data_IF_116848983197
#
_entry.id   IF_116848983197
#
_cell.length_a   1.000
_cell.length_b   1.000
_cell.length_c   1.000
_cell.angle_alpha   90.00
_cell.angle_beta   90.00
_cell.angle_gamma   90.00
#
_symmetry.space_group_name_H-M   'P 1'
#
loop_
_entity.id
_entity.type
_entity.pdbx_description
1 polymer ?
#
# COMPACT_ATOMS: atom_id res chain seq x y z
N UNK A 1 -53.78 19.83 20.15
CA UNK A 1 -53.08 20.02 18.83
C UNK A 1 -52.67 17.86 18.47
N UNK A 2 -53.30 17.95 16.93
CA UNK A 2 -53.38 16.16 16.79
C UNK A 2 -52.14 16.29 16.05
N UNK A 3 -51.52 15.06 16.47
CA UNK A 3 -50.11 15.17 15.90
C UNK A 3 -50.40 14.04 14.80
N UNK A 4 -50.73 14.21 13.38
CA UNK A 4 -50.59 13.10 12.26
C UNK A 4 -48.99 12.86 11.97
N UNK A 5 -49.00 11.77 12.55
CA UNK A 5 -47.47 11.03 11.98
C UNK A 5 -47.37 11.15 10.06
N UNK A 6 -46.76 11.82 9.50
CA UNK A 6 -46.18 11.69 8.34
C UNK A 6 -45.40 10.75 7.87
N UNK A 7 -45.81 9.38 7.03
CA UNK A 7 -45.02 8.92 6.56
C UNK A 7 -44.25 8.84 5.15
N UNK A 8 -43.19 9.30 5.04
CA UNK A 8 -42.46 9.48 4.02
C UNK A 8 -41.57 8.55 3.27
N UNK A 9 -42.29 7.43 2.04
CA UNK A 9 -41.92 6.40 1.56
C UNK A 9 -41.67 6.36 0.39
N UNK A 10 -40.99 6.10 -0.32
CA UNK A 10 -40.82 5.73 -2.19
C UNK A 10 -39.95 7.52 -2.62
N UNK A 11 -38.95 7.66 -1.08
CA UNK A 11 -37.51 8.52 -2.08
C UNK A 11 -36.95 7.40 -2.97
N UNK A 12 -36.80 7.92 -4.34
CA UNK A 12 -35.59 7.00 -4.83
C UNK A 12 -34.21 7.51 -4.72
N UNK A 13 -34.29 8.75 -4.19
CA UNK A 13 -32.99 9.73 -4.18
C UNK A 13 -33.13 10.66 -2.83
N UNK A 14 -32.12 11.08 -2.28
CA UNK A 14 -32.00 11.84 -1.80
C UNK A 14 -32.17 13.24 -1.70
N UNK A 15 -33.37 14.08 -1.18
CA UNK A 15 -33.71 15.42 -1.82
C UNK A 15 -33.13 16.62 -1.08
N UNK A 16 -32.71 17.48 -1.89
CA UNK A 16 -31.71 18.52 -1.69
C UNK A 16 -32.58 19.67 -0.76
N UNK A 17 -31.60 20.24 0.16
CA UNK A 17 -32.24 21.62 0.55
C UNK A 17 -32.72 22.79 -0.38
N UNK A 18 -34.00 22.82 -0.30
CA UNK A 18 -34.58 23.46 -1.02
C UNK A 18 -36.25 23.17 -2.15
N UNK A 19 -35.87 21.73 -2.32
CA UNK A 19 -37.26 20.84 -2.20
C UNK A 19 -38.23 20.58 -2.28
N UNK A 20 -39.10 20.95 -2.55
CA UNK A 20 -40.80 21.27 -2.24
C UNK A 20 -41.61 19.44 -2.96
N UNK A 21 -41.94 19.39 -1.34
CA UNK A 21 -42.76 18.19 -1.41
C UNK A 21 -44.17 18.03 -1.93
N UNK A 22 -44.87 17.37 -3.14
CA UNK A 22 -46.23 17.13 -3.06
C UNK A 22 -46.48 15.81 -2.83
N UNK A 23 -48.07 16.33 -1.74
CA UNK A 23 -48.91 14.89 -1.49
C UNK A 23 -49.35 14.30 -2.86
N UNK A 24 -49.54 13.12 -2.97
CA UNK A 24 -50.09 12.25 -3.98
C UNK A 24 -50.87 11.33 -3.53
N UNK A 25 -51.90 10.89 -3.75
CA UNK A 25 -52.82 10.18 -3.47
C UNK A 25 -52.59 8.14 -3.37
N UNK A 26 -51.23 8.11 -4.35
CA UNK A 26 -50.42 6.41 -4.14
C UNK A 26 -49.25 6.43 -4.81
N UNK A 27 -48.70 5.53 -4.86
CA UNK A 27 -47.33 5.24 -4.35
C UNK A 27 -46.73 5.48 -5.92
N UNK A 28 -46.95 4.67 -6.82
CA UNK A 28 -46.97 4.53 -7.88
C UNK A 28 -46.93 5.85 -8.73
N UNK A 29 -48.31 6.72 -8.65
CA UNK A 29 -48.43 8.18 -8.96
C UNK A 29 -46.94 9.19 -8.68
N UNK A 30 -46.32 8.53 -6.98
CA UNK A 30 -45.14 9.31 -6.32
C UNK A 30 -43.70 8.98 -7.25
N UNK A 31 -43.94 7.78 -7.61
CA UNK A 31 -42.92 7.28 -8.58
C UNK A 31 -42.51 7.86 -9.84
N UNK A 32 -43.82 8.10 -10.52
CA UNK A 32 -43.65 8.50 -11.83
C UNK A 32 -43.42 9.81 -11.86
N UNK A 33 -44.18 10.50 -10.63
CA UNK A 33 -44.07 12.13 -10.92
C UNK A 33 -42.36 12.56 -10.91
N UNK A 34 -41.94 11.26 -9.42
CA UNK A 34 -40.44 11.62 -9.10
C UNK A 34 -39.65 11.19 -10.02
N UNK A 35 -39.82 10.60 -11.08
CA UNK A 35 -38.78 9.80 -11.87
C UNK A 35 -38.52 11.00 -13.40
N UNK A 36 -40.08 11.35 -13.85
CA UNK A 36 -40.45 12.36 -14.75
C UNK A 36 -39.42 14.11 -14.05
N UNK A 37 -39.61 14.21 -13.27
CA UNK A 37 -38.66 15.48 -12.18
C UNK A 37 -37.32 15.29 -12.26
N UNK A 38 -37.10 13.80 -12.55
CA UNK A 38 -35.62 13.63 -12.23
C UNK A 38 -35.20 13.77 -13.84
N UNK A 39 -35.69 13.24 -14.51
CA UNK A 39 -35.30 13.29 -15.78
C UNK A 39 -35.40 15.30 -16.23
N UNK A 40 -36.29 15.86 -16.01
CA UNK A 40 -36.23 17.33 -16.38
C UNK A 40 -35.06 18.19 -15.49
N UNK A 41 -34.74 17.68 -14.16
CA UNK A 41 -33.62 18.00 -14.11
C UNK A 41 -32.16 17.80 -14.33
N UNK A 42 -32.35 15.92 -14.77
CA UNK A 42 -31.11 15.71 -15.87
C UNK A 42 -31.26 16.80 -16.84
N UNK A 43 -32.11 16.78 -17.74
CA UNK A 43 -32.49 17.80 -19.14
C UNK A 43 -31.48 19.53 -18.64
N UNK A 44 -32.14 19.64 -17.85
CA UNK A 44 -31.82 21.22 -17.17
C UNK A 44 -30.44 20.97 -16.93
N UNK A 45 -29.59 20.13 -16.23
CA UNK A 45 -28.35 20.32 -15.92
C UNK A 45 -27.70 19.31 -17.11
N UNK A 46 -28.44 18.62 -17.72
CA UNK A 46 -26.87 18.38 -19.25
C UNK A 46 -27.09 20.16 -20.41
N UNK A 47 -28.60 20.55 -19.59
CA UNK A 47 -28.39 22.14 -20.70
C UNK A 47 -27.46 22.92 -20.18
N UNK A 48 -27.75 23.30 -19.15
CA UNK A 48 -27.28 24.12 -18.22
C UNK A 48 -25.00 23.72 -18.41
N UNK A 49 -25.50 22.75 -18.00
CA UNK A 49 -23.75 22.26 -18.47
C UNK A 49 -23.19 22.66 -20.04
N UNK A 50 -24.06 22.83 -20.97
CA UNK A 50 -23.85 23.00 -22.33
C UNK A 50 -23.25 24.35 -22.48
N UNK A 51 -22.53 24.84 -21.71
CA UNK A 51 -21.89 26.29 -21.44
C UNK A 51 -20.66 26.27 -21.14
N UNK A 52 -19.89 25.01 -20.40
CA UNK A 52 -18.51 24.96 -19.90
C UNK A 52 -17.82 23.61 -20.87
N UNK A 53 -17.32 23.81 -21.83
CA UNK A 53 -16.16 22.37 -22.19
C UNK A 53 -16.79 21.77 -23.22
N UNK A 54 -17.65 21.63 -24.05
CA UNK A 54 -18.09 20.56 -25.10
C UNK A 54 -16.50 20.20 -25.54
N UNK A 55 -16.07 19.12 -25.25
CA UNK A 55 -14.94 18.43 -25.85
C UNK A 55 -16.06 17.20 -27.16
N UNK A 56 -15.54 17.94 -28.33
CA UNK A 56 -16.55 17.15 -29.52
C UNK A 56 -15.70 16.00 -30.00
N UNK A 57 -16.65 14.79 -30.46
CA UNK A 57 -15.44 14.04 -30.80
C UNK A 57 -14.35 14.19 -31.59
N UNK A 58 -13.98 15.30 -32.59
CA UNK A 58 -13.38 16.07 -32.93
C UNK A 58 -12.06 16.60 -32.03
N UNK A 59 -12.11 17.43 -31.21
CA UNK A 59 -11.64 17.35 -29.69
C UNK A 59 -10.82 15.89 -29.19
N UNK A 60 -11.66 15.19 -29.23
CA UNK A 60 -11.01 13.14 -28.49
C UNK A 60 -10.18 12.94 -29.44
N UNK A 61 -10.35 13.15 -30.41
CA UNK A 61 -9.42 12.53 -31.81
C UNK A 61 -8.20 13.84 -31.99
N UNK A 62 -7.81 14.98 -31.55
CA UNK A 62 -7.27 15.38 -31.79
C UNK A 62 -6.45 15.52 -30.19
N UNK A 63 -6.71 15.24 -28.96
CA UNK A 63 -6.22 15.10 -28.08
C UNK A 63 -5.56 14.01 -27.86
N UNK A 64 -6.08 12.77 -28.76
CA UNK A 64 -5.34 11.19 -28.56
C UNK A 64 -3.85 11.48 -30.22
N UNK A 65 -4.31 12.32 -30.81
CA UNK A 65 -3.06 12.57 -31.61
C UNK A 65 -1.92 13.35 -30.98
N UNK A 66 -2.52 14.65 -30.60
CA UNK A 66 -1.83 15.37 -30.04
C UNK A 66 -0.75 14.37 -28.44
N UNK A 67 -1.35 13.89 -28.47
CA UNK A 67 -0.95 13.26 -27.28
C UNK A 67 0.51 11.81 -27.57
N UNK A 68 -0.20 11.76 -28.54
CA UNK A 68 1.28 10.60 -29.78
C UNK A 68 1.98 11.52 -30.24
N UNK A 69 2.19 12.62 -30.11
CA UNK A 69 3.77 13.53 -30.61
C UNK A 69 4.23 13.82 -29.24
N UNK A 70 4.07 13.57 -28.29
CA UNK A 70 4.89 13.79 -26.70
C UNK A 70 5.12 12.69 -25.86
N UNK A 71 5.54 11.60 -25.99
CA UNK A 71 5.51 10.26 -25.23
C UNK A 71 5.55 10.11 -24.08
N UNK A 72 4.24 10.44 -23.59
CA UNK A 72 3.86 10.28 -22.42
C UNK A 72 2.50 9.60 -22.41
N UNK A 73 2.09 8.58 -22.28
CA UNK A 73 1.53 7.76 -21.78
C UNK A 73 0.78 7.92 -20.85
N UNK A 74 -0.44 8.66 -20.98
CA UNK A 74 -1.22 9.13 -19.67
C UNK A 74 -2.31 7.85 -19.84
N UNK A 75 -2.30 7.03 -18.68
CA UNK A 75 -3.44 6.11 -18.40
C UNK A 75 -4.55 6.77 -18.26
N UNK A 76 -5.62 5.70 -17.63
CA UNK A 76 -6.95 6.54 -17.29
C UNK A 76 -7.33 5.31 -16.17
N UNK A 77 -8.22 5.43 -15.16
CA UNK A 77 -8.49 4.54 -14.18
C UNK A 77 -9.81 4.93 -14.09
N UNK A 78 -10.72 4.06 -14.67
CA UNK A 78 -12.72 4.41 -14.51
C UNK A 78 -12.82 4.10 -13.20
N UNK A 79 -13.50 4.73 -12.38
CA UNK A 79 -13.89 4.71 -11.41
C UNK A 79 -15.68 4.16 -11.14
N UNK A 80 -16.63 3.94 -10.81
CA UNK A 80 -17.94 3.83 -10.81
C UNK A 80 -17.83 3.88 -8.82
N UNK A 81 -18.61 5.14 -8.17
CA UNK A 81 -18.24 5.53 -6.73
C UNK A 81 -20.35 5.19 -6.30
N UNK A 82 -20.24 4.04 -5.14
CA UNK A 82 -21.35 4.11 -4.84
C UNK A 82 -21.04 4.14 -3.07
N UNK A 83 -22.12 5.09 -2.37
CA UNK A 83 -22.06 5.66 -0.79
C UNK A 83 -22.99 5.71 -0.44
N UNK A 84 -22.85 5.33 1.01
CA UNK A 84 -24.12 6.03 1.96
C UNK A 84 -24.80 6.93 1.84
N UNK A 85 -23.95 8.01 1.87
CA UNK A 85 -24.74 9.61 2.77
C UNK A 85 -23.58 10.13 1.20
N UNK A 86 -24.50 11.36 0.84
CA UNK A 86 -23.91 12.20 -0.30
C UNK A 86 -22.33 12.91 0.06
N UNK A 87 -22.63 13.26 1.50
CA UNK A 87 -21.22 13.78 2.29
C UNK A 87 -20.08 12.68 2.34
N UNK A 88 -20.00 11.40 2.08
CA UNK A 88 -19.08 10.66 1.52
C UNK A 88 -18.42 10.44 0.32
N UNK A 89 -19.35 10.89 -0.77
CA UNK A 89 -18.88 11.33 -2.17
C UNK A 89 -17.80 12.53 -1.66
N UNK A 90 -18.15 13.58 -1.21
CA UNK A 90 -17.38 14.58 -1.33
C UNK A 90 -16.19 14.38 -0.51
N UNK A 91 -16.25 13.83 0.87
CA UNK A 91 -15.23 13.40 1.66
C UNK A 91 -14.38 12.34 0.85
N UNK A 92 -14.68 11.40 0.27
CA UNK A 92 -13.98 10.46 -0.47
C UNK A 92 -13.07 11.10 -1.51
N UNK A 93 -14.40 11.90 -2.92
CA UNK A 93 -13.41 12.37 -3.74
C UNK A 93 -12.23 13.57 -3.42
N UNK A 94 -12.29 14.24 -2.37
CA UNK A 94 -11.34 15.52 -1.48
C UNK A 94 -9.78 14.26 -0.98
N UNK A 95 -10.12 13.56 -0.57
CA UNK A 95 -9.25 12.21 -0.11
C UNK A 95 -8.22 11.91 -1.28
N UNK A 96 -9.06 11.29 -2.65
CA UNK A 96 -8.28 11.11 -3.85
C UNK A 96 -7.77 12.23 -4.55
N UNK A 97 -8.08 13.40 -4.32
CA UNK A 97 -7.30 14.60 -4.83
C UNK A 97 -5.85 14.52 -4.38
N UNK A 98 -5.66 14.05 -3.43
CA UNK A 98 -4.45 13.93 -2.49
C UNK A 98 -3.10 13.16 -3.30
N UNK A 99 -3.70 12.13 -3.88
CA UNK A 99 -3.07 11.22 -4.85
C UNK A 99 -2.16 12.13 -6.37
N UNK A 100 -1.11 11.43 -6.25
CA UNK A 100 -0.12 12.59 -7.33
C UNK A 100 -1.10 11.56 -8.90
N UNK A 101 -0.93 12.75 -9.78
CA UNK A 101 -1.80 12.70 -11.12
C UNK A 101 -0.75 12.45 -12.43
N UNK A 102 0.72 12.64 -11.78
CA UNK A 102 1.36 12.47 -13.20
C UNK A 102 1.36 11.62 -14.15
N UNK A 103 0.84 10.26 -14.25
CA UNK A 103 0.70 9.73 -15.32
C UNK A 103 -0.54 8.38 -15.25
N UNK A 104 -1.21 8.74 -14.48
CA UNK A 104 -2.86 8.09 -14.21
C UNK A 104 -3.54 9.09 -13.66
N UNK A 105 -4.97 9.08 -14.92
CA UNK A 105 -6.15 10.19 -14.81
C UNK A 105 -7.06 9.30 -13.96
N UNK A 106 -7.81 9.90 -12.42
CA UNK A 106 -8.78 9.19 -12.03
C UNK A 106 -10.39 9.67 -12.93
N UNK A 107 -10.84 8.97 -13.42
CA UNK A 107 -12.22 9.33 -14.18
C UNK A 107 -13.15 8.66 -13.38
N UNK A 108 -14.33 9.83 -12.70
CA UNK A 108 -15.18 8.99 -11.59
C UNK A 108 -16.38 9.25 -12.86
N UNK A 109 -16.97 7.52 -13.74
CA UNK A 109 -18.16 7.80 -14.78
C UNK A 109 -19.49 7.59 -13.62
N UNK A 110 -19.79 7.52 -12.43
CA UNK A 110 -20.93 7.69 -11.71
C UNK A 110 -20.41 8.00 -10.21
N UNK A 111 -20.91 8.38 -9.72
CA UNK A 111 -20.75 9.01 -8.17
C UNK A 111 -22.39 9.05 -8.23
N UNK A 112 -22.83 7.99 -7.22
CA UNK A 112 -24.12 7.90 -6.56
C UNK A 112 -24.48 7.49 -5.28
N UNK A 113 -25.38 7.50 -4.09
CA UNK A 113 -25.58 7.13 -3.32
C UNK A 113 -26.31 6.27 -3.98
N UNK A 114 -26.79 4.90 -2.51
CA UNK A 114 -27.27 3.55 -2.88
C UNK A 114 -26.94 2.25 -2.90
N UNK A 115 -27.46 1.07 -2.64
CA UNK A 115 -26.82 -0.10 -2.74
C UNK A 115 -26.31 -0.26 -4.77
N UNK A 116 -25.48 -1.42 -5.20
CA UNK A 116 -24.99 -1.75 -6.34
C UNK A 116 -26.04 -2.30 -7.06
N UNK A 117 -26.43 -1.92 -8.46
CA UNK A 117 -27.19 -2.31 -9.28
C UNK A 117 -26.31 -3.27 -10.36
N UNK A 118 -27.45 -4.20 -11.08
CA UNK A 118 -26.94 -5.03 -11.97
C UNK A 118 -26.29 -3.89 -13.10
N UNK A 119 -27.54 -2.53 -13.51
CA UNK A 119 -26.82 -1.53 -14.28
C UNK A 119 -25.48 -1.16 -14.14
N UNK A 120 -25.16 -0.92 -12.72
CA UNK A 120 -23.51 -0.29 -12.19
C UNK A 120 -23.01 -1.32 -13.13
N UNK A 121 -22.87 -2.51 -13.07
CA UNK A 121 -22.05 -3.46 -13.45
C UNK A 121 -22.16 -3.59 -14.78
N UNK A 122 -23.13 -3.61 -15.44
CA UNK A 122 -23.60 -3.37 -17.21
C UNK A 122 -22.34 -2.04 -17.12
N UNK A 123 -22.53 -0.90 -16.80
CA UNK A 123 -21.78 0.18 -17.07
C UNK A 123 -20.18 -0.30 -16.53
N UNK A 124 -19.82 -0.75 -15.52
CA UNK A 124 -18.77 -1.43 -15.28
C UNK A 124 -18.03 -2.14 -16.21
N UNK A 125 -18.47 -2.86 -17.12
CA UNK A 125 -18.11 -3.80 -17.93
C UNK A 125 -17.65 -2.90 -19.66
N UNK A 126 -18.83 -1.84 -20.03
CA UNK A 126 -18.79 -1.35 -21.07
C UNK A 126 -17.42 -0.12 -20.53
N UNK A 127 -16.98 -0.07 -19.68
CA UNK A 127 -16.36 1.15 -19.36
C UNK A 127 -14.79 0.86 -19.04
N UNK A 128 -14.78 -0.34 -18.90
CA UNK A 128 -13.17 -1.15 -17.89
C UNK A 128 -13.39 -0.81 -16.34
N UNK A 129 -14.43 -0.15 -16.19
CA UNK A 129 -14.38 0.38 -14.76
C UNK A 129 -14.39 -0.03 -13.71
N UNK A 130 -13.40 0.14 -12.44
CA UNK A 130 -14.05 -0.50 -10.92
C UNK A 130 -14.43 0.12 -10.15
N UNK A 131 -15.67 -0.87 -9.08
CA UNK A 131 -16.61 -0.02 -8.20
C UNK A 131 -16.10 -0.62 -6.90
N UNK A 132 -15.79 1.42 -6.56
CA UNK A 132 -15.84 1.22 -4.96
C UNK A 132 -17.20 1.53 -4.50
N UNK A 133 -17.61 0.66 -3.40
CA UNK A 133 -18.60 0.97 -2.62
C UNK A 133 -18.00 1.72 -1.01
N UNK A 134 -18.26 2.26 -0.83
CA UNK A 134 -18.31 3.00 0.69
C UNK A 134 -19.40 3.02 1.63
N UNK A 135 -19.26 1.84 2.70
CA UNK A 135 -20.55 1.72 3.47
C UNK A 135 -22.00 1.01 3.32
N UNK A 136 -21.73 0.80 1.65
CA UNK A 136 -23.06 0.55 0.72
C UNK A 136 -22.80 -1.06 0.89
N UNK A 137 -24.03 -1.72 0.55
CA UNK A 137 -24.30 -2.98 -0.13
C UNK A 137 -24.32 -3.66 -1.24
N UNK A 138 -23.87 -4.65 -1.27
CA UNK A 138 -23.95 -5.30 -2.76
C UNK A 138 -24.37 -6.89 -2.53
N UNK A 139 -25.73 -6.75 -2.80
CA UNK A 139 -26.71 -7.83 -2.76
C UNK A 139 -26.18 -8.86 -3.70
N UNK A 140 -26.20 -10.28 -3.07
CA UNK A 140 -25.77 -11.45 -3.52
C UNK A 140 -25.52 -12.16 -4.89
N UNK A 141 -27.12 -11.83 -5.53
CA UNK A 141 -27.36 -11.67 -7.29
C UNK A 141 -25.78 -10.92 -7.91
N UNK A 142 -26.16 -10.04 -7.44
CA UNK A 142 -24.98 -8.49 -8.11
C UNK A 142 -23.52 -8.51 -7.73
N UNK A 143 -23.20 -9.63 -6.90
CA UNK A 143 -21.53 -10.20 -6.42
C UNK A 143 -21.44 -11.13 -7.61
N UNK A 144 -22.40 -12.12 -7.80
CA UNK A 144 -22.17 -13.26 -8.66
C UNK A 144 -22.31 -12.52 -9.87
N UNK A 145 -22.76 -11.81 -10.74
CA UNK A 145 -22.95 -11.04 -11.44
C UNK A 145 -21.60 -10.75 -12.03
N UNK A 146 -21.35 -9.94 -11.12
CA UNK A 146 -20.22 -9.01 -11.44
C UNK A 146 -18.68 -9.77 -11.61
N UNK A 147 -18.68 -10.92 -10.55
CA UNK A 147 -17.63 -12.11 -10.70
C UNK A 147 -17.85 -12.78 -12.05
N UNK A 148 -18.75 -13.37 -12.53
CA UNK A 148 -18.92 -14.08 -13.79
C UNK A 148 -18.82 -12.67 -15.42
N UNK A 149 -18.89 -11.58 -15.05
CA UNK A 149 -18.31 -10.19 -15.45
C UNK A 149 -16.70 -9.70 -15.81
N UNK A 150 -16.10 -9.99 -14.53
CA UNK A 150 -15.13 -10.06 -14.53
C UNK A 150 -14.65 -8.53 -13.74
N UNK A 151 -16.16 -8.06 -13.27
CA UNK A 151 -15.75 -6.57 -12.50
C UNK A 151 -15.43 -6.18 -11.15
N UNK A 152 -14.53 -5.84 -11.01
CA UNK A 152 -13.92 -5.80 -9.58
C UNK A 152 -14.92 -4.63 -8.32
N UNK A 153 -15.31 -5.57 -7.10
CA UNK A 153 -16.04 -4.25 -6.25
C UNK A 153 -15.38 -4.75 -5.23
N UNK A 154 -14.77 -3.13 -4.45
CA UNK A 154 -14.48 -3.37 -3.31
C UNK A 154 -15.10 -2.43 -2.38
N UNK A 155 -14.84 -2.79 -0.97
CA UNK A 155 -16.03 -2.71 0.23
C UNK A 155 -14.88 -1.51 1.14
N UNK A 156 -15.20 -0.44 1.37
CA UNK A 156 -14.38 0.23 2.19
C UNK A 156 -15.24 0.92 3.56
N UNK A 157 -14.87 0.71 4.89
CA UNK A 157 -15.34 1.49 5.41
C UNK A 157 -14.57 2.27 6.08
N UNK A 158 -13.51 2.17 5.59
CA UNK A 158 -12.00 3.84 6.12
C UNK A 158 -11.62 4.22 4.61
N UNK A 159 -11.61 5.38 4.97
CA UNK A 159 -11.26 6.47 3.81
C UNK A 159 -9.83 6.20 3.27
N UNK A 160 -8.84 6.20 4.30
CA UNK A 160 -7.88 5.97 3.89
C UNK A 160 -7.21 4.34 3.65
N UNK A 161 -8.01 3.22 3.77
CA UNK A 161 -7.89 2.16 3.32
C UNK A 161 -8.54 2.33 1.39
N UNK A 162 -8.99 3.30 1.20
CA UNK A 162 -9.68 3.25 -0.22
C UNK A 162 -8.36 3.63 -0.98
N UNK A 163 -8.08 4.80 -0.29
CA UNK A 163 -7.18 5.80 -1.16
C UNK A 163 -5.60 4.61 -1.34
N UNK A 164 -5.30 3.78 -0.22
CA UNK A 164 -4.05 3.06 -0.60
C UNK A 164 -4.81 1.94 -1.45
N UNK A 165 -5.88 1.49 -1.81
CA UNK A 165 -5.88 0.61 -2.77
C UNK A 165 -6.01 0.99 -4.39
N UNK A 166 -6.58 2.66 -4.38
CA UNK A 166 -6.74 3.52 -5.65
C UNK A 166 -5.59 3.56 -5.92
N UNK A 167 -4.51 3.86 -5.09
CA UNK A 167 -3.37 4.22 -5.47
C UNK A 167 -2.21 3.12 -5.97
N UNK A 168 -2.45 1.79 -5.21
CA UNK A 168 -1.91 0.40 -5.93
C UNK A 168 -2.76 0.16 -7.29
N UNK A 169 -3.89 0.38 -7.86
CA UNK A 169 -4.72 0.30 -9.16
C UNK A 169 -4.23 1.10 -9.91
N UNK A 170 -3.41 2.44 -9.36
CA UNK A 170 -2.97 3.53 -10.59
C UNK A 170 -1.70 3.03 -10.88
N UNK A 171 -0.70 2.54 -9.59
CA UNK A 171 0.61 1.93 -9.92
C UNK A 171 0.14 0.57 -10.63
N UNK A 172 -0.18 -0.42 -10.63
CA UNK A 172 -0.78 -1.31 -11.59
C UNK A 172 -1.27 -0.95 -13.25
N UNK A 173 -1.71 -0.04 -13.18
CA UNK A 173 -1.92 0.51 -14.33
C UNK A 173 -0.55 1.06 -14.88
N UNK A 174 0.34 1.72 -14.18
CA UNK A 174 1.47 2.14 -15.07
C UNK A 174 2.39 0.53 -15.17
N UNK A 175 2.44 -0.57 -14.38
CA UNK A 175 3.37 -1.58 -14.46
C UNK A 175 2.73 -2.31 -16.36
N UNK A 176 1.45 -2.00 -16.72
CA UNK A 176 0.82 -2.78 -17.91
C UNK A 176 1.28 -2.10 -19.24
N UNK A 177 1.84 -1.29 -18.79
CA UNK A 177 2.20 -0.62 -20.63
C UNK A 177 3.62 -1.15 -21.16
N UNK A 178 4.84 -1.29 -20.01
CA UNK A 178 5.80 -1.62 -20.13
C UNK A 178 6.02 -3.10 -20.94
N UNK A 179 4.85 -4.17 -21.04
CA UNK A 179 4.97 -5.25 -21.01
C UNK A 179 4.73 -5.60 -22.37
N UNK A 180 4.31 -4.87 -23.32
CA UNK A 180 3.83 -5.08 -24.50
C UNK A 180 4.81 -4.68 -25.63
N UNK A 181 6.03 -4.66 -25.72
CA UNK A 181 6.97 -4.43 -26.81
C UNK A 181 8.59 -5.31 -26.70
N UNK A 182 7.58 -6.22 -26.43
CA UNK A 182 8.72 -7.60 -27.27
C UNK A 182 8.24 -8.89 -27.02
N UNK A 183 7.41 -9.26 -27.27
CA UNK A 183 6.64 -10.98 -27.84
C UNK A 183 7.65 -11.58 -28.74
N UNK A 184 8.84 -12.00 -28.70
CA UNK A 184 9.67 -12.77 -29.90
C UNK A 184 9.52 -14.34 -29.38
N UNK A 185 8.97 -15.26 -29.85
CA UNK A 185 8.73 -16.56 -29.74
C UNK A 185 9.82 -17.43 -29.98
N UNK A 186 10.09 -18.16 -29.04
CA UNK A 186 11.33 -18.82 -29.04
C UNK A 186 10.66 -20.53 -28.33
N UNK A 187 10.69 -21.11 -29.44
CA UNK A 187 9.88 -22.72 -28.94
C UNK A 187 10.63 -23.32 -28.55
N UNK A 188 10.18 -24.65 -27.67
CA UNK A 188 10.61 -25.15 -26.33
C UNK A 188 10.71 -26.26 -27.76
N UNK A 189 12.57 -27.10 -27.24
CA UNK A 189 13.20 -28.37 -27.60
C UNK A 189 12.78 -29.26 -26.49
N UNK A 190 12.11 -30.23 -26.71
CA UNK A 190 12.58 -31.20 -25.80
C UNK A 190 13.47 -31.94 -26.37
N UNK A 191 15.04 -31.94 -25.59
CA UNK A 191 15.68 -33.05 -25.79
C UNK A 191 15.77 -34.10 -24.84
N UNK A 192 15.46 -35.09 -24.36
CA UNK A 192 15.43 -36.33 -23.74
C UNK A 192 16.75 -36.90 -23.66
N UNK A 193 17.50 -36.63 -22.32
CA UNK A 193 18.87 -37.42 -22.06
C UNK A 193 18.86 -38.34 -21.22
N UNK A 194 19.07 -39.40 -21.37
CA UNK A 194 18.92 -41.14 -20.51
C UNK A 194 20.59 -40.58 -19.92
N UNK A 195 20.65 -40.70 -18.73
CA UNK A 195 22.05 -40.97 -18.24
C UNK A 195 22.01 -42.03 -17.10
N UNK A 196 22.81 -43.04 -17.24
CA UNK A 196 22.63 -44.51 -16.65
C UNK A 196 23.32 -44.47 -15.11
N UNK A 197 22.28 -45.10 -14.37
CA UNK A 197 22.76 -45.45 -12.81
C UNK A 197 24.61 -45.37 -12.57
N UNK A 198 24.99 -44.56 -11.36
CA UNK A 198 26.07 -44.97 -10.96
C UNK A 198 26.03 -43.69 -9.57
N UNK A 199 26.48 -44.28 -8.67
CA UNK A 199 26.50 -43.57 -7.10
C UNK A 199 24.95 -43.10 -6.55
N UNK A 200 25.10 -43.24 -5.68
CA UNK A 200 23.77 -43.13 -4.71
C UNK A 200 24.87 -42.12 -3.44
N UNK A 201 24.22 -40.71 -4.82
CA UNK A 201 24.46 -39.31 -3.54
C UNK A 201 23.44 -39.12 -2.50
N UNK A 202 23.60 -39.62 -1.77
CA UNK A 202 23.20 -39.29 -0.52
C UNK A 202 23.32 -37.28 -0.63
N UNK A 203 21.90 -36.66 -1.08
CA UNK A 203 21.76 -35.20 -1.17
C UNK A 203 21.39 -35.05 0.18
N UNK A 204 22.27 -34.83 0.95
CA UNK A 204 21.30 -34.33 2.38
C UNK A 204 21.06 -33.10 2.17
N UNK A 205 19.89 -32.58 1.74
CA UNK A 205 19.28 -31.28 1.39
C UNK A 205 19.67 -30.48 2.69
N UNK A 206 20.70 -29.91 2.49
CA UNK A 206 21.10 -28.85 3.93
C UNK A 206 20.00 -27.94 3.62
N UNK A 207 19.27 -27.67 4.59
CA UNK A 207 17.94 -26.75 4.19
C UNK A 207 18.40 -25.55 3.92
N UNK A 208 17.84 -25.11 3.07
CA UNK A 208 18.29 -23.89 1.67
C UNK A 208 17.34 -22.88 2.22
N UNK A 209 18.19 -21.62 2.66
CA UNK A 209 17.83 -20.45 2.75
C UNK A 209 18.13 -19.54 2.05
N UNK A 210 17.75 -18.62 1.27
CA UNK A 210 18.33 -17.75 0.03
C UNK A 210 17.25 -16.21 0.79
N UNK A 211 18.07 -15.19 0.64
CA UNK A 211 17.34 -14.06 1.14
C UNK A 211 17.27 -12.93 0.20
N UNK A 212 16.10 -12.63 -0.78
CA UNK A 212 16.32 -11.63 -1.52
C UNK A 212 16.26 -10.91 -1.03
N UNK A 213 16.84 -9.78 -1.10
CA UNK A 213 16.87 -8.30 -0.42
C UNK A 213 17.39 -6.70 -1.08
N UNK A 214 18.20 -6.20 -0.78
CA UNK A 214 18.75 -4.55 -0.80
C UNK A 214 19.64 -4.35 -0.01
N UNK A 215 20.74 -4.26 0.03
CA UNK A 215 21.71 -3.83 1.32
C UNK A 215 21.51 -2.96 2.35
N UNK A 216 20.34 -1.71 1.76
CA UNK A 216 19.91 -0.52 2.22
C UNK A 216 18.80 -0.69 3.06
N UNK A 217 18.23 -1.63 2.61
CA UNK A 217 16.78 -1.91 3.63
C UNK A 217 16.94 -2.14 4.87
N UNK A 218 16.29 -1.43 5.20
CA UNK A 218 15.89 -1.60 6.95
C UNK A 218 15.18 -2.76 7.05
N UNK A 219 14.01 -3.36 6.85
CA UNK A 219 13.33 -4.17 6.68
C UNK A 219 14.29 -5.62 6.39
N UNK A 220 15.16 -5.63 5.39
CA UNK A 220 16.02 -6.57 5.38
C UNK A 220 17.18 -6.56 6.25
N UNK A 221 17.67 -5.82 6.76
CA UNK A 221 18.36 -5.64 7.73
C UNK A 221 17.72 -6.63 8.74
N UNK A 222 16.68 -6.24 8.91
CA UNK A 222 16.15 -7.53 10.26
C UNK A 222 16.03 -8.64 10.34
N UNK A 223 16.17 -9.20 8.87
CA UNK A 223 16.03 -10.65 8.61
C UNK A 223 17.46 -10.86 8.70
N UNK A 224 18.60 -10.04 8.27
CA UNK A 224 19.96 -10.54 8.42
C UNK A 224 19.92 -10.88 9.98
N UNK A 225 19.64 -9.61 10.65
CA UNK A 225 20.64 -9.93 12.26
C UNK A 225 19.38 -10.91 12.74
N UNK A 226 18.44 -11.23 12.27
CA UNK A 226 17.30 -12.67 13.11
C UNK A 226 18.89 -13.86 12.76
N UNK A 227 18.72 -13.71 11.01
CA UNK A 227 19.96 -15.10 10.77
C UNK A 227 20.94 -15.11 11.40
N UNK A 228 22.16 -13.61 11.44
CA UNK A 228 23.10 -14.10 12.11
C UNK A 228 22.96 -14.50 13.76
N UNK A 229 22.01 -13.64 14.47
CA UNK A 229 21.65 -14.28 15.77
C UNK A 229 21.67 -15.86 16.02
N UNK A 230 20.92 -16.55 15.01
CA UNK A 230 20.48 -17.50 14.71
C UNK A 230 21.50 -18.66 14.38
N UNK A 231 22.55 -18.18 13.76
CA UNK A 231 23.68 -18.25 12.91
C UNK A 231 23.29 -19.14 11.82
N UNK A 232 22.37 -19.08 11.09
CA UNK A 232 21.60 -19.47 9.85
C UNK A 232 22.38 -19.57 8.66
N UNK A 233 23.19 -20.17 7.75
CA UNK A 233 23.65 -19.76 6.85
C UNK A 233 22.75 -19.53 5.26
N UNK A 234 22.78 -18.48 4.69
CA UNK A 234 21.77 -18.36 3.91
C UNK A 234 22.65 -17.86 2.93
N UNK A 235 22.08 -17.77 1.57
CA UNK A 235 22.68 -17.39 0.32
C UNK A 235 22.04 -15.70 0.18
N UNK A 236 22.53 -14.70 0.31
CA UNK A 236 22.11 -13.57 0.04
C UNK A 236 21.86 -13.06 -1.84
N UNK A 237 20.87 -12.44 -2.18
CA UNK A 237 20.54 -12.10 -3.38
C UNK A 237 20.32 -10.30 -3.48
N UNK A 238 21.30 -9.62 -4.04
CA UNK A 238 20.93 -8.31 -4.12
C UNK A 238 19.69 -8.41 -5.29
N UNK A 239 18.75 -7.49 -5.11
CA UNK A 239 17.59 -6.82 -5.89
C UNK A 239 17.61 -5.80 -6.43
N UNK A 240 17.73 -5.10 -7.31
CA UNK A 240 17.39 -4.19 -7.65
C UNK A 240 15.64 -4.20 -8.03
N UNK A 241 15.48 -2.70 -7.06
CA UNK A 241 14.54 -2.48 -6.60
C UNK A 241 13.43 -1.67 -7.85
N UNK A 242 14.19 -1.01 -8.56
CA UNK A 242 13.86 0.07 -9.80
C UNK A 242 13.31 -1.28 -10.83
N UNK A 243 14.08 -2.17 -11.22
CA UNK A 243 14.10 -3.48 -12.09
C UNK A 243 14.04 -4.95 -11.32
N UNK A 244 12.67 -5.14 -11.06
CA UNK A 244 12.31 -6.16 -9.83
C UNK A 244 12.98 -7.49 -10.99
N UNK A 245 13.40 -8.35 -10.68
CA UNK A 245 13.84 -9.56 -11.08
C UNK A 245 12.72 -10.74 -11.27
N UNK A 246 12.78 -11.18 -11.72
CA UNK A 246 11.51 -12.40 -11.80
C UNK A 246 11.45 -13.18 -11.14
N UNK A 247 12.17 -13.36 -10.25
CA UNK A 247 12.63 -14.22 -8.85
C UNK A 247 11.65 -13.64 -7.88
N UNK A 248 11.89 -12.11 -7.65
CA UNK A 248 11.03 -11.51 -6.54
C UNK A 248 10.00 -11.15 -6.50
N UNK A 249 9.36 -10.73 -8.46
CA UNK A 249 7.97 -11.13 -8.45
C UNK A 249 7.43 -12.48 -8.08
N UNK A 250 7.92 -13.28 -8.53
CA UNK A 250 6.93 -14.58 -8.17
C UNK A 250 7.30 -14.87 -6.76
N UNK A 251 8.22 -14.65 -6.09
CA UNK A 251 8.37 -15.18 -4.64
C UNK A 251 7.55 -14.39 -3.52
N UNK A 252 7.44 -13.00 -4.42
CA UNK A 252 5.85 -12.05 -3.55
C UNK A 252 5.14 -11.13 -4.61
N UNK A 253 4.52 -11.95 -5.64
CA UNK A 253 3.60 -11.92 -6.19
C UNK A 253 2.96 -10.29 -6.12
N UNK A 254 2.37 -10.44 -4.47
CA UNK A 254 1.31 -9.65 -3.95
C UNK A 254 1.85 -8.54 -3.35
N UNK A 255 3.16 -8.01 -2.73
CA UNK A 255 4.11 -6.82 -2.40
C UNK A 255 4.88 -6.50 -3.77
N UNK A 256 5.75 -7.56 -4.02
CA UNK A 256 6.57 -7.27 -5.13
C UNK A 256 7.71 -6.73 -4.29
N UNK A 257 7.84 -6.60 -2.84
CA UNK A 257 8.50 -6.25 -2.14
C UNK A 257 9.86 -6.96 -1.14
N UNK A 258 11.10 -6.55 -1.23
CA UNK A 258 11.60 -7.13 0.06
C UNK A 258 12.18 -6.93 1.58
N UNK A 259 12.22 -7.49 2.16
CA UNK A 259 12.87 -8.79 2.04
C UNK A 259 11.85 -10.08 1.84
N UNK A 260 12.29 -11.11 0.87
CA UNK A 260 11.71 -12.23 0.84
C UNK A 260 12.86 -13.32 1.15
N UNK A 261 12.57 -13.95 2.52
CA UNK A 261 13.23 -15.38 2.54
C UNK A 261 12.93 -16.28 2.13
N UNK A 262 13.32 -17.19 1.44
CA UNK A 262 13.20 -18.30 0.88
C UNK A 262 13.64 -19.32 1.61
N UNK A 263 12.66 -20.44 2.19
CA UNK A 263 13.31 -21.53 2.90
C UNK A 263 12.58 -22.54 2.55
N UNK A 264 13.67 -23.68 1.48
CA UNK A 264 13.29 -24.85 1.19
C UNK A 264 12.77 -24.42 0.17
N UNK A 265 12.53 -23.51 -0.69
CA UNK A 265 11.56 -23.40 -1.73
C UNK A 265 10.29 -22.15 -2.04
N UNK A 266 9.84 -22.00 -0.32
CA UNK A 266 9.10 -21.62 0.10
C UNK A 266 8.91 -20.08 0.83
N UNK A 267 8.97 -19.21 0.25
CA UNK A 267 8.95 -17.66 0.42
C UNK A 267 7.71 -17.28 1.74
N UNK A 268 9.02 -16.64 2.68
CA UNK A 268 8.29 -15.66 3.35
C UNK A 268 8.16 -14.31 3.19
N UNK A 269 7.40 -13.22 3.14
CA UNK A 269 6.70 -11.93 2.86
C UNK A 269 6.82 -11.26 4.42
N UNK A 270 7.36 -10.00 4.23
CA UNK A 270 7.37 -9.27 5.17
C UNK A 270 7.96 -9.45 6.38
N UNK A 271 8.73 -8.36 6.74
CA UNK A 271 9.97 -8.46 7.94
C UNK A 271 10.17 -9.40 8.73
N UNK A 272 9.02 -8.66 9.26
CA UNK A 272 8.74 -9.34 10.75
C UNK A 272 7.81 -10.54 11.16
N UNK A 273 7.41 -10.92 9.76
CA UNK A 273 6.70 -12.37 9.76
C UNK A 273 7.95 -13.16 9.79
N UNK A 274 8.92 -12.96 8.89
CA UNK A 274 10.11 -13.74 8.60
C UNK A 274 11.23 -13.47 9.77
N UNK A 275 11.30 -12.50 10.68
CA UNK A 275 11.90 -12.72 11.93
C UNK A 275 11.29 -13.49 12.45
N UNK A 276 9.49 -13.69 13.04
CA UNK A 276 9.31 -14.40 14.08
C UNK A 276 9.18 -15.98 13.41
N UNK A 277 8.84 -16.44 11.99
CA UNK A 277 9.80 -17.68 11.34
C UNK A 277 10.95 -18.07 11.65
N UNK A 278 11.55 -17.33 11.41
CA UNK A 278 13.27 -17.61 12.06
C UNK A 278 13.55 -18.24 13.17
N UNK A 279 12.88 -17.36 14.43
CA UNK A 279 12.66 -17.59 15.24
C UNK A 279 12.08 -18.65 16.34
N UNK A 280 10.83 -19.15 15.15
CA UNK A 280 10.31 -20.81 15.68
C UNK A 280 10.81 -21.63 15.23
N UNK A 281 11.77 -21.40 13.79
CA UNK A 281 12.26 -22.63 12.79
C UNK A 281 13.56 -23.04 13.79
N UNK A 282 14.26 -21.76 13.64
CA UNK A 282 15.78 -21.87 14.55
C UNK A 282 15.58 -21.75 15.83
N UNK A 283 14.99 -22.51 16.78
CA UNK A 283 14.83 -22.42 18.14
C UNK A 283 16.25 -22.66 19.21
N UNK A 284 17.23 -23.21 18.64
CA UNK A 284 17.82 -23.98 19.31
C UNK A 284 18.80 -22.87 19.97
N UNK A 285 19.13 -21.58 19.37
CA UNK A 285 19.71 -20.56 19.99
C UNK A 285 19.09 -19.81 21.04
N UNK A 286 19.42 -18.44 21.87
CA UNK A 286 18.51 -17.25 22.39
C UNK A 286 17.50 -17.06 21.55
N UNK A 287 16.37 -16.74 21.90
CA UNK A 287 14.58 -16.59 21.66
C UNK A 287 15.02 -15.01 21.95
N UNK A 288 14.47 -14.67 20.37
CA UNK A 288 14.08 -13.20 20.30
C UNK A 288 12.93 -12.87 20.60
N UNK A 289 11.71 -14.05 20.76
CA UNK A 289 10.44 -13.64 21.21
C UNK A 289 10.11 -13.95 22.96
N UNK A 290 9.38 -13.44 23.42
CA UNK A 290 9.43 -13.91 25.03
C UNK A 290 8.60 -15.09 24.93
N UNK A 291 8.99 -16.36 25.56
CA UNK A 291 7.72 -17.51 25.96
C UNK A 291 6.46 -16.91 26.37
N UNK A 292 6.38 -15.72 27.38
CA UNK A 292 5.66 -15.62 28.19
C UNK A 292 4.51 -14.86 26.93
N UNK A 293 2.89 -14.97 27.04
CA UNK A 293 2.00 -14.98 25.95
C UNK A 293 1.66 -12.83 26.32
N UNK A 294 1.67 -12.67 27.16
CA UNK A 294 1.23 -11.24 27.40
C UNK A 294 2.80 -10.26 26.94
N UNK A 295 4.10 -10.86 27.08
CA UNK A 295 4.72 -10.12 26.39
C UNK A 295 5.15 -10.17 25.91
N UNK A 296 5.51 -11.75 24.48
CA UNK A 296 5.05 -11.37 23.34
C UNK A 296 4.33 -10.87 22.51
N UNK A 297 2.89 -10.45 23.35
CA UNK A 297 2.24 -9.83 22.72
C UNK A 297 2.27 -8.07 22.90
N UNK A 298 3.20 -7.48 23.79
CA UNK A 298 3.81 -6.30 24.28
C UNK A 298 4.90 -5.70 23.10
N UNK A 299 6.09 -7.43 22.66
CA UNK A 299 6.85 -7.14 21.92
C UNK A 299 6.04 -7.17 20.46
N UNK A 300 5.41 -7.71 19.73
CA UNK A 300 4.67 -7.25 18.76
C UNK A 300 4.17 -5.94 18.73
N UNK A 301 3.40 -5.37 19.45
CA UNK A 301 3.12 -4.02 19.63
C UNK A 301 3.92 -2.94 18.97
N UNK A 302 5.12 -3.04 20.06
CA UNK A 302 6.33 -1.92 19.81
C UNK A 302 6.98 -2.35 18.50
N UNK A 303 6.98 -3.93 17.68
CA UNK A 303 7.53 -3.82 16.92
C UNK A 303 6.78 -3.53 15.87
N UNK A 304 5.18 -3.49 15.90
CA UNK A 304 4.11 -2.95 14.89
C UNK A 304 4.23 -1.63 14.90
N UNK A 305 4.16 -0.48 16.03
CA UNK A 305 4.91 0.63 16.23
C UNK A 305 5.69 1.37 15.52
N UNK A 306 6.93 0.68 15.39
CA UNK A 306 8.07 1.10 14.73
C UNK A 306 7.89 0.85 13.34
N UNK A 307 6.98 -0.18 12.45
CA UNK A 307 6.52 0.20 11.37
C UNK A 307 5.71 1.05 11.46
N UNK A 308 4.56 1.30 11.80
CA UNK A 308 4.04 2.39 10.98
C UNK A 308 4.15 3.87 12.01
N UNK A 309 5.00 4.34 12.98
CA UNK A 309 5.23 5.11 13.49
C UNK A 309 7.25 5.83 13.39
N UNK A 310 7.73 4.89 13.16
CA UNK A 310 9.05 5.46 12.63
C UNK A 310 9.34 5.46 11.14
N UNK A 311 8.89 4.28 10.44
CA UNK A 311 9.36 4.49 9.42
C UNK A 311 8.43 5.73 8.43
N UNK A 312 7.22 5.55 8.40
CA UNK A 312 6.60 6.91 7.58
C UNK A 312 6.73 8.68 7.87
N UNK A 313 7.08 8.76 9.40
CA UNK A 313 7.60 9.82 9.74
C UNK A 313 8.99 10.13 8.98
N UNK A 314 9.55 9.10 9.57
CA UNK A 314 11.38 8.98 8.61
C UNK A 314 11.72 9.18 7.27
N UNK A 315 10.46 8.78 6.23
CA UNK A 315 10.61 8.95 5.16
C UNK A 315 9.98 10.28 5.02
N UNK A 316 8.94 11.06 5.47
CA UNK A 316 8.72 12.62 5.12
C UNK A 316 9.81 12.90 5.41
N UNK A 317 10.84 13.04 6.20
CA UNK A 317 12.10 13.90 6.56
C UNK A 317 12.92 14.32 5.71
N UNK A 318 12.78 12.87 4.58
CA UNK A 318 13.77 12.88 2.95
C UNK A 318 12.99 13.13 2.02
N UNK A 319 12.05 13.27 1.95
CA UNK A 319 11.03 13.09 0.85
C UNK A 319 9.75 14.12 0.58
N UNK A 320 9.80 15.11 2.00
CA UNK A 320 8.78 16.35 1.97
C UNK A 320 9.44 17.34 1.83
N UNK A 321 8.92 18.69 2.00
CA UNK A 321 9.12 20.31 2.58
C UNK A 321 8.10 21.07 3.31
N UNK A 322 8.48 21.79 3.53
CA UNK A 322 7.62 22.98 4.42
C UNK A 322 6.76 22.26 5.36
N UNK A 323 5.47 22.67 5.78
CA UNK A 323 4.98 21.81 6.78
C UNK A 323 4.85 20.49 6.75
N UNK A 324 4.95 19.66 5.74
CA UNK A 324 4.90 18.23 5.88
C UNK A 324 6.38 17.71 5.80
N UNK A 325 7.41 18.55 6.23
CA UNK A 325 8.67 17.98 6.34
C UNK A 325 8.75 18.31 7.92
N UNK A 326 8.20 19.23 8.73
CA UNK A 326 8.48 19.51 9.98
C UNK A 326 7.42 18.84 10.44
N UNK A 327 6.45 18.30 10.11
CA UNK A 327 5.04 17.49 10.92
C UNK A 327 5.89 15.86 10.99
N UNK A 328 6.57 15.19 9.62
CA UNK A 328 7.67 14.25 9.31
C UNK A 328 8.62 14.10 10.31
N UNK A 329 9.18 15.68 10.83
CA UNK A 329 10.07 15.26 12.08
C UNK A 329 9.68 15.47 13.05
N UNK A 330 8.56 15.90 13.39
CA UNK A 330 7.85 15.70 15.15
C UNK A 330 7.62 14.66 14.95
N UNK A 331 6.53 14.45 14.56
CA UNK A 331 6.18 12.82 14.48
C UNK A 331 7.80 11.93 14.69
N UNK A 332 8.31 11.69 14.13
CA UNK A 332 9.55 10.99 14.19
C UNK A 332 9.86 10.80 15.60
N UNK A 333 10.61 12.35 15.64
CA UNK A 333 11.14 12.67 17.44
C UNK A 333 9.94 12.05 18.54
N UNK A 334 8.47 12.74 17.90
CA UNK A 334 7.38 12.09 19.16
C UNK A 334 8.03 10.01 19.21
N UNK A 335 7.76 10.00 18.24
CA UNK A 335 7.78 8.55 18.32
C UNK A 335 9.07 7.51 18.83
N UNK A 336 10.32 8.30 18.81
CA UNK A 336 11.62 7.78 19.61
C UNK A 336 11.07 8.29 21.16
N UNK A 337 10.89 9.29 21.52
CA UNK A 337 10.83 9.80 22.73
C UNK A 337 9.74 8.37 23.41
N UNK A 338 8.86 7.83 22.89
CA UNK A 338 7.80 6.95 23.40
C UNK A 338 8.65 5.77 23.21
N UNK A 339 9.62 5.23 22.27
CA UNK A 339 10.65 3.99 22.40
C UNK A 339 11.39 4.06 23.21
N UNK A 340 12.46 5.51 23.76
CA UNK A 340 13.23 5.98 24.92
C UNK A 340 12.34 5.67 25.86
N UNK A 341 10.83 6.04 26.18
CA UNK A 341 10.40 5.68 27.71
C UNK A 341 10.15 3.93 27.69
N UNK A 342 9.90 3.35 26.65
CA UNK A 342 10.03 2.17 26.82
C UNK A 342 11.02 1.02 26.93
N UNK A 343 12.11 1.97 26.52
CA UNK A 343 13.45 1.21 26.55
C UNK A 343 13.74 1.09 28.25
N UNK A 344 13.40 2.52 28.48
CA UNK A 344 13.34 3.04 30.27
C UNK A 344 15.25 2.82 30.09
N UNK A 345 15.85 2.01 31.49
CA UNK A 345 16.99 1.60 31.74
C UNK A 345 16.85 0.29 31.49
N UNK A 346 16.74 -0.76 30.55
CA UNK A 346 16.83 -1.37 30.14
C UNK A 346 17.76 -1.04 28.82
N UNK A 347 18.43 -2.63 29.35
CA UNK A 347 19.81 -2.53 28.35
C UNK A 347 19.45 -2.95 26.51
N UNK A 348 18.97 -3.81 26.38
CA UNK A 348 17.45 -4.30 25.48
C UNK A 348 16.38 -4.28 25.60
N UNK A 349 15.18 -4.50 24.42
CA UNK A 349 14.00 -3.31 24.98
C UNK A 349 13.27 -4.97 25.99
N UNK A 350 14.02 -6.38 25.05
CA UNK A 350 13.26 -7.72 25.97
C UNK A 350 14.36 -7.67 26.89
N UNK A 351 15.00 -6.74 27.92
CA UNK A 351 15.70 -6.75 28.73
C UNK A 351 17.27 -6.52 28.24
N UNK A 352 18.14 -8.00 28.93
CA UNK A 352 19.12 -8.08 28.63
C UNK A 352 19.86 -7.95 27.55
N UNK A 353 19.55 -8.73 26.61
CA UNK A 353 19.64 -9.74 25.32
C UNK A 353 18.62 -8.97 24.10
N UNK A 354 19.54 -8.94 23.09
CA UNK A 354 18.83 -8.18 21.40
C UNK A 354 17.78 -9.20 21.96
N UNK A 355 16.47 -8.81 21.58
CA UNK A 355 15.09 -9.32 21.38
C UNK A 355 14.27 -8.72 19.74
N UNK A 356 13.33 -9.27 19.96
CA UNK A 356 12.25 -8.60 18.77
C UNK A 356 11.88 -7.29 18.51
N UNK A 357 12.29 -6.62 19.58
CA UNK A 357 11.77 -5.21 19.49
C UNK A 357 12.83 -4.34 19.05
N UNK A 358 14.17 -4.83 19.48
CA UNK A 358 15.58 -4.39 19.12
C UNK A 358 15.75 -4.89 17.58
N UNK A 359 15.59 -5.92 17.12
CA UNK A 359 15.59 -6.30 15.70
C UNK A 359 14.85 -5.16 14.88
N UNK A 360 13.51 -5.02 15.31
CA UNK A 360 12.43 -4.27 14.29
C UNK A 360 13.36 -2.77 14.57
N UNK A 361 13.88 -2.17 15.12
CA UNK A 361 14.35 -0.97 15.86
C UNK A 361 15.62 -0.78 14.97
N UNK A 362 16.74 -1.14 15.31
CA UNK A 362 18.18 -0.46 15.17
C UNK A 362 18.48 -0.91 13.66
N UNK A 363 17.80 -1.10 12.46
CA UNK A 363 18.25 -0.91 11.37
C UNK A 363 17.91 0.29 11.15
N UNK A 364 17.33 1.09 11.54
CA UNK A 364 16.87 2.65 11.01
C UNK A 364 17.92 3.92 11.57
N UNK A 365 18.93 2.82 12.47
CA UNK A 365 19.59 3.27 13.02
C UNK A 365 20.98 3.99 11.67
N UNK A 366 21.24 3.30 10.63
CA UNK A 366 21.71 3.23 9.56
C UNK A 366 21.40 4.69 8.56
N UNK A 367 20.10 4.76 8.80
CA UNK A 367 19.14 5.68 8.38
C UNK A 367 18.85 7.40 8.82
N UNK A 368 19.26 7.18 9.99
CA UNK A 368 19.19 8.22 11.26
C UNK A 368 20.17 9.49 10.34
N UNK A 369 21.05 9.41 9.83
CA UNK A 369 22.07 10.34 9.18
C UNK A 369 21.63 11.52 8.06
N UNK A 370 21.04 10.49 7.21
CA UNK A 370 19.87 11.05 6.00
C UNK A 370 18.59 11.64 7.07
N UNK A 371 17.71 11.08 7.88
CA UNK A 371 16.89 11.93 8.73
C UNK A 371 17.29 13.22 8.50
N UNK A 372 18.35 13.22 9.59
CA UNK A 372 19.27 14.34 10.52
C UNK A 372 19.53 15.53 9.34
N UNK A 373 20.38 14.70 8.20
CA UNK A 373 20.97 15.92 7.47
C UNK A 373 19.39 16.31 6.64
N UNK A 374 18.54 15.85 5.82
CA UNK A 374 17.30 16.48 5.33
C UNK A 374 16.66 16.94 6.14
N UNK A 375 16.12 16.61 7.41
CA UNK A 375 15.36 16.90 8.13
C UNK A 375 15.97 18.61 9.09
N UNK A 376 17.01 18.35 8.67
CA UNK A 376 17.80 19.69 9.48
C UNK A 376 17.77 19.77 11.61
N UNK A 377 17.88 18.73 11.97
CA UNK A 377 17.91 18.02 12.90
C UNK A 377 18.75 17.12 13.47
N UNK A 378 18.69 16.80 15.22
CA UNK A 378 19.58 16.07 15.83
C UNK A 378 18.69 14.98 16.65
N UNK A 379 18.66 13.45 16.17
CA UNK A 379 18.15 12.44 17.37
C UNK A 379 18.70 12.36 18.41
N UNK A 380 19.81 12.64 18.54
CA UNK A 380 20.68 12.39 19.69
C UNK A 380 20.41 13.92 20.94
N UNK A 381 20.16 14.55 20.00
CA UNK A 381 20.22 15.92 20.91
C UNK A 381 18.28 15.83 21.45
N UNK A 382 17.44 14.70 21.13
CA UNK A 382 16.17 14.62 21.60
C UNK A 382 15.89 13.38 22.37
N UNK A 383 16.73 12.57 21.85
CA UNK A 383 16.74 11.21 22.01
C UNK A 383 17.65 10.50 22.77
N UNK A 384 19.26 10.72 23.60
CA UNK A 384 20.10 10.53 23.86
C UNK A 384 20.20 9.11 24.66
N UNK A 385 19.41 8.60 25.57
CA UNK A 385 19.38 7.29 25.40
C UNK A 385 18.95 6.26 24.57
N UNK A 386 18.47 6.54 23.43
CA UNK A 386 17.74 5.73 22.31
C UNK A 386 19.52 5.60 21.21
N UNK A 387 19.69 6.75 21.45
CA UNK A 387 21.63 6.51 20.68
C UNK A 387 22.39 5.98 21.35
N UNK A 388 22.62 5.90 22.82
CA UNK A 388 23.61 5.72 23.53
C UNK A 388 22.94 3.50 23.30
N UNK A 389 21.65 3.64 23.57
CA UNK A 389 21.24 1.78 23.35
C UNK A 389 21.42 1.28 21.41
N UNK A 390 21.44 2.53 20.66
CA UNK A 390 21.47 2.06 19.23
C UNK A 390 23.26 1.87 19.25
N UNK A 391 24.50 2.62 19.71
CA UNK A 391 25.74 2.08 19.91
C UNK A 391 25.71 1.32 20.84
N UNK A 392 24.94 0.59 21.89
CA UNK A 392 24.96 -0.31 22.74
C UNK A 392 25.01 -1.72 21.54
N UNK A 393 23.82 -1.89 21.11
CA UNK A 393 23.31 -2.81 19.80
C UNK A 393 24.92 -2.74 18.71
N UNK A 394 25.22 -1.74 18.28
CA UNK A 394 26.35 -1.85 16.91
C UNK A 394 27.35 -2.59 17.54
N UNK A 395 27.85 -2.51 19.30
CA UNK A 395 28.82 -3.87 19.48
C UNK A 395 28.69 -5.27 19.36
N UNK A 396 27.22 -5.76 19.65
CA UNK A 396 26.46 -6.85 18.36
C UNK A 396 26.78 -7.43 17.09
N UNK A 397 27.82 -8.58 17.14
CA UNK A 397 28.53 -8.60 16.19
C UNK A 397 27.28 -9.18 14.72
N UNK A 398 25.99 -9.58 15.01
CA UNK A 398 24.81 -9.85 14.42
C UNK A 398 24.44 -8.74 13.78
N UNK A 399 24.32 -7.66 14.84
CA UNK A 399 24.09 -6.01 14.39
C UNK A 399 25.36 -5.73 13.47
N UNK A 400 25.93 -5.32 14.02
CA UNK A 400 27.55 -4.45 13.20
C UNK A 400 27.71 -5.34 11.56
N UNK A 401 27.33 -6.67 11.92
CA UNK A 401 27.47 -7.13 10.13
C UNK A 401 26.49 -6.46 9.32
N UNK A 402 25.38 -6.84 9.65
CA UNK A 402 24.38 -6.75 9.34
C UNK A 402 23.97 -5.44 8.56
N UNK A 403 24.34 -4.70 9.25
CA UNK A 403 23.70 -2.38 8.81
C UNK A 403 24.46 -2.28 7.91
N UNK A 404 24.14 -1.42 6.79
CA UNK A 404 24.55 -0.47 5.75
C UNK A 404 25.33 0.34 7.15
N UNK A 405 26.49 0.51 6.12
CA UNK A 405 26.90 2.21 6.48
C UNK A 405 25.98 3.44 6.49
N UNK A 406 26.44 4.07 7.48
CA UNK A 406 25.13 5.57 7.19
C UNK A 406 25.20 6.00 6.21
N UNK A 407 26.63 6.11 5.64
CA UNK A 407 27.15 7.05 4.28
C UNK A 407 26.36 6.29 2.85
N UNK A 408 27.06 5.16 3.09
CA UNK A 408 25.95 4.41 1.88
C UNK A 408 24.64 4.40 2.17
N UNK A 409 24.13 4.44 2.93
CA UNK A 409 22.71 4.62 3.08
C UNK A 409 22.15 6.51 2.47
N UNK A 410 22.89 7.53 3.26
CA UNK A 410 23.21 8.39 3.03
C UNK A 410 22.91 8.71 1.58
N UNK A 411 23.92 8.59 0.71
CA UNK A 411 24.07 7.81 -1.11
C UNK A 411 23.22 7.68 -1.57
N UNK A 412 22.62 6.71 -1.05
CA UNK A 412 21.77 6.18 -1.95
C UNK A 412 20.24 7.43 -2.17
N UNK A 413 19.81 7.63 -0.62
CA UNK A 413 18.91 8.66 -0.43
C UNK A 413 18.94 9.87 -0.93
N UNK A 414 20.28 10.30 -1.27
CA UNK A 414 20.48 11.55 -2.51
C UNK A 414 20.11 10.94 -3.81
N UNK A 415 20.77 9.79 -4.13
CA UNK A 415 20.20 8.85 -5.74
C UNK A 415 19.04 8.88 -5.72
N UNK A 416 18.09 9.02 -4.59
CA UNK A 416 16.70 8.18 -4.87
C UNK A 416 15.73 9.78 -4.90
N UNK A 417 16.05 10.65 -4.26
CA UNK A 417 15.98 11.98 -3.83
C UNK A 417 15.90 12.84 -5.52
N UNK A 418 16.72 12.83 -5.98
CA UNK A 418 17.03 12.73 -7.65
C UNK A 418 16.52 12.52 -8.33
N UNK A 419 16.34 11.13 -7.97
CA UNK A 419 15.06 10.34 -9.51
C UNK A 419 13.69 10.61 -8.94
N UNK A 420 13.39 11.51 -7.53
CA UNK A 420 11.88 11.56 -7.56
C UNK A 420 11.67 13.29 -7.81
N UNK A 421 12.69 13.59 -8.52
CA UNK A 421 12.09 15.13 -8.95
C UNK A 421 12.27 15.73 -7.26
N UNK A 422 13.17 16.07 -6.38
CA UNK A 422 13.00 16.31 -5.07
C UNK A 422 14.10 17.47 -4.73
N UNK A 423 15.37 17.34 -5.51
CA UNK A 423 16.48 18.02 -5.63
C UNK A 423 16.54 19.02 -7.16
#
# INVERSE_FOLDING_TARGET
>A
MLHFSLQVIGLSNVPIAGDEFEVVASLDIARERAEARAELLWDERISAKAGDGKVTLSSLASAVSAGKLSGLDLHQLNIIMKVDLQGSIEAVRQALQVLPRDNVTLKFLLQATGDISNSDIDLAVATEAIILRFNVKAPGSVKSYAEKKGVEIRLYRVIYELIDDVRNAMEGLLETVEVNSNASLYGIVEESLSFTLAEEVFVTSTMAVTLLDTRVSPFGMRVRIALEEKGVKYEYSEQDLRNKGPMLLEMNPVYKKVPVLIHNGKPICESLIAVQYIDEVWNNKSPLLPSDPYQRAQSRFWADFVDNKVYFPGRKTWTKKGQELEAGKNGLIESLKLLEGELGDKSYFEGDKLGYVDVALIPFYSWFHGYETFGYFSIEAECPKLIAWCKRCMQNESVSKSLSDPQEVYGFLVELRKKLGLE
#
